data_IF_286200331492
#
_entry.id   IF_286200331492
#
_cell.length_a   1.000
_cell.length_b   1.000
_cell.length_c   1.000
_cell.angle_alpha   90.00
_cell.angle_beta   90.00
_cell.angle_gamma   90.00
#
_symmetry.space_group_name_H-M   'P 1'
#
loop_
_entity.id
_entity.type
_entity.pdbx_description
1 polymer ?
#
# COMPACT_ATOMS: atom_id res chain seq x y z
N UNK A 1 -11.81 16.15 3.64
CA UNK A 1 -11.11 15.39 3.16
C UNK A 1 -9.71 15.11 3.76
N UNK A 2 -9.40 13.91 4.89
CA UNK A 2 -8.33 14.13 5.35
C UNK A 2 -7.37 12.52 5.11
N UNK A 3 -6.13 12.48 5.27
CA UNK A 3 -5.64 11.04 5.43
C UNK A 3 -4.74 10.98 6.76
N UNK A 4 -5.42 9.92 7.49
CA UNK A 4 -4.91 8.94 8.59
C UNK A 4 -4.31 7.92 8.21
N UNK A 5 -3.54 7.69 9.58
CA UNK A 5 -3.10 6.32 9.75
C UNK A 5 -3.81 5.47 9.95
N UNK A 6 -3.49 4.39 9.60
CA UNK A 6 -4.82 3.64 9.86
C UNK A 6 -5.06 2.98 11.05
N UNK A 7 -3.80 2.76 11.73
CA UNK A 7 -3.34 3.05 13.38
C UNK A 7 -4.63 3.86 14.44
N UNK A 8 -4.91 4.95 13.66
CA UNK A 8 -5.56 5.81 14.26
C UNK A 8 -7.42 5.65 13.88
N UNK A 9 -7.64 4.60 12.84
CA UNK A 9 -8.98 4.63 12.76
C UNK A 9 -9.18 3.33 12.69
N UNK A 10 -9.00 2.38 13.46
CA UNK A 10 -8.99 0.97 13.31
C UNK A 10 -10.21 0.42 12.83
N UNK A 11 -11.61 1.47 13.08
CA UNK A 11 -12.45 0.50 12.46
C UNK A 11 -13.23 0.97 11.26
N UNK A 12 -12.01 0.91 10.03
CA UNK A 12 -11.79 0.60 8.98
C UNK A 12 -10.87 -0.45 8.41
N UNK A 13 -10.16 -0.85 9.67
CA UNK A 13 -9.50 -2.50 8.90
C UNK A 13 -10.28 -3.59 8.35
N UNK A 14 -11.34 -3.73 8.56
CA UNK A 14 -12.33 -4.44 7.86
C UNK A 14 -12.11 -4.29 6.34
N UNK A 15 -12.72 -2.86 6.09
CA UNK A 15 -13.05 -2.46 4.84
C UNK A 15 -11.93 -2.51 4.16
N UNK A 16 -10.87 -1.81 4.62
CA UNK A 16 -9.94 -2.07 3.78
C UNK A 16 -9.36 -3.27 3.59
N UNK A 17 -9.41 -4.29 4.48
CA UNK A 17 -8.86 -5.66 4.06
C UNK A 17 -9.68 -6.40 3.05
N UNK A 18 -11.15 -5.94 3.14
CA UNK A 18 -12.15 -6.56 2.05
C UNK A 18 -12.07 -6.08 0.69
N UNK A 19 -11.79 -4.66 0.63
CA UNK A 19 -11.24 -3.88 -0.80
C UNK A 19 -9.96 -4.61 -0.96
N UNK A 20 -8.78 -4.45 -0.33
CA UNK A 20 -7.62 -4.98 -0.81
C UNK A 20 -7.84 -6.51 -1.10
N UNK A 21 -8.35 -7.57 -0.30
CA UNK A 21 -8.97 -8.58 -0.84
C UNK A 21 -9.22 -8.97 -2.05
N UNK A 22 -10.41 -8.69 -2.04
CA UNK A 22 -11.62 -8.22 -4.04
C UNK A 22 -10.13 -7.88 -5.01
N UNK A 23 -9.62 -7.13 -4.58
CA UNK A 23 -8.55 -6.34 -5.53
C UNK A 23 -7.41 -7.18 -6.17
N UNK A 24 -6.52 -8.06 -5.15
CA UNK A 24 -5.17 -8.58 -5.23
C UNK A 24 -5.88 -10.39 -4.78
N UNK A 25 -6.38 -10.74 -4.52
CA UNK A 25 -6.54 -12.31 -4.19
C UNK A 25 -6.89 -12.87 -4.99
N UNK A 26 -6.36 -14.37 -5.39
CA UNK A 26 -6.93 -15.23 -6.40
C UNK A 26 -7.97 -15.88 -5.71
N UNK A 27 -9.02 -16.35 -6.63
CA UNK A 27 -10.44 -16.85 -6.50
C UNK A 27 -10.90 -16.37 -5.20
N UNK A 28 -11.03 -15.13 -4.75
CA UNK A 28 -11.25 -14.31 -3.62
C UNK A 28 -12.85 -14.48 -2.98
N UNK A 29 -13.39 -15.33 -3.64
CA UNK A 29 -14.77 -15.54 -2.98
C UNK A 29 -14.44 -16.97 -2.20
N UNK A 30 -13.31 -18.09 -2.76
CA UNK A 30 -12.70 -18.90 -1.31
C UNK A 30 -12.41 -18.58 0.05
N UNK A 31 -13.12 -19.40 0.92
CA UNK A 31 -12.47 -19.45 2.00
C UNK A 31 -12.60 -17.46 2.56
N UNK A 32 -13.71 -17.19 2.02
CA UNK A 32 -13.14 -15.72 2.42
C UNK A 32 -13.45 -15.17 3.43
N UNK A 33 -14.55 -15.65 4.51
CA UNK A 33 -14.35 -15.09 6.17
C UNK A 33 -12.62 -15.44 6.52
N UNK A 34 -12.62 -16.60 6.43
CA UNK A 34 -10.89 -16.77 7.24
C UNK A 34 -9.80 -16.08 6.65
N UNK A 35 -9.81 -16.20 5.20
CA UNK A 35 -8.70 -15.05 4.55
C UNK A 35 -8.94 -13.82 5.23
N UNK A 36 -9.99 -13.31 5.19
CA UNK A 36 -10.00 -11.71 5.62
C UNK A 36 -9.91 -11.69 7.18
N UNK A 37 -9.95 -12.44 8.17
CA UNK A 37 -9.87 -12.52 9.43
C UNK A 37 -8.21 -12.43 9.22
N UNK A 38 -7.72 -13.40 8.53
CA UNK A 38 -6.14 -13.47 9.00
C UNK A 38 -5.77 -12.27 8.82
N UNK A 39 -5.98 -11.77 7.32
CA UNK A 39 -5.55 -10.23 6.67
C UNK A 39 -5.56 -9.33 8.10
N UNK A 40 -6.50 -9.44 8.61
CA UNK A 40 -6.93 -8.07 9.77
C UNK A 40 -5.85 -8.61 10.68
N UNK A 41 -5.68 -9.57 11.22
CA UNK A 41 -4.58 -10.02 11.93
C UNK A 41 -3.46 -9.88 12.21
N UNK A 42 -2.90 -9.97 10.69
CA UNK A 42 -1.66 -9.27 10.12
C UNK A 42 -1.74 -7.92 10.07
N UNK A 43 -2.32 -7.37 9.74
CA UNK A 43 -2.74 -5.94 9.62
C UNK A 43 -2.68 -5.28 10.83
N UNK A 44 -3.18 -5.81 12.17
CA UNK A 44 -3.37 -5.59 13.75
C UNK A 44 -1.33 -5.79 14.17
N UNK A 45 -1.23 -6.85 13.72
CA UNK A 45 0.16 -6.88 14.26
C UNK A 45 1.78 -6.62 13.79
N UNK A 46 1.21 -5.52 12.61
CA UNK A 46 1.90 -4.79 11.80
C UNK A 46 1.93 -3.28 12.37
N UNK A 47 1.06 -2.75 12.71
CA UNK A 47 0.48 -1.24 13.16
C UNK A 47 1.85 -0.51 13.67
N UNK A 48 2.58 -1.40 14.85
CA UNK A 48 3.65 -0.72 15.33
C UNK A 48 4.94 -1.26 14.14
N UNK A 49 4.84 -1.80 13.24
CA UNK A 49 6.11 -1.91 12.61
C UNK A 49 6.88 -0.85 12.11
N UNK A 50 8.29 -0.70 12.18
CA UNK A 50 8.56 1.38 12.20
C UNK A 50 8.64 0.90 10.43
N UNK A 51 8.20 -0.50 9.58
CA UNK A 51 8.48 -0.75 8.27
C UNK A 51 7.50 -0.63 7.39
N UNK A 52 6.27 -0.69 8.67
CA UNK A 52 4.45 -0.84 7.72
C UNK A 52 3.99 0.49 8.30
N UNK A 53 3.13 0.89 7.48
CA UNK A 53 2.01 1.88 7.10
C UNK A 53 1.50 1.96 6.61
N UNK A 54 0.04 1.73 6.96
CA UNK A 54 -1.22 1.61 5.59
C UNK A 54 -2.18 3.41 6.22
N UNK A 55 -1.74 4.17 5.75
CA UNK A 55 -2.82 5.01 5.08
C UNK A 55 -3.96 5.30 4.54
N UNK A 56 -5.07 5.92 4.97
CA UNK A 56 -6.67 5.59 4.59
C UNK A 56 -7.19 7.36 4.09
N UNK A 57 -7.69 7.64 2.34
CA UNK A 57 -7.92 9.03 2.22
C UNK A 57 -9.70 8.50 2.95
N UNK A 58 -10.09 9.68 3.82
CA UNK A 58 -11.31 9.42 4.31
C UNK A 58 -12.12 10.84 3.85
N UNK A 59 -13.23 11.43 3.22
CA UNK A 59 -14.01 12.10 3.55
C UNK A 59 -15.34 12.11 4.22
N UNK A 60 -15.59 12.77 5.50
CA UNK A 60 -16.30 12.41 6.78
C UNK A 60 -15.58 11.36 6.92
N UNK A 61 -16.79 10.55 7.09
CA UNK A 61 -16.41 9.00 7.45
C UNK A 61 -16.72 8.07 6.54
N UNK A 62 -16.25 8.83 5.17
CA UNK A 62 -16.70 7.55 3.73
C UNK A 62 -15.01 7.31 3.36
N UNK A 63 -14.50 6.32 3.09
CA UNK A 63 -12.94 5.57 2.86
C UNK A 63 -13.38 5.66 1.52
N UNK A 64 -12.45 6.92 1.14
CA UNK A 64 -12.21 6.94 -0.42
C UNK A 64 -11.40 5.70 -0.84
N UNK A 65 -9.96 5.91 -0.44
CA UNK A 65 -9.18 4.89 -0.88
C UNK A 65 -7.85 5.03 0.55
N UNK A 66 -7.00 4.04 -0.26
CA UNK A 66 -5.72 3.59 0.93
C UNK A 66 -4.19 3.79 0.15
N UNK A 67 -3.41 3.46 0.79
CA UNK A 67 -1.92 2.88 0.07
C UNK A 67 -0.88 2.87 1.69
N UNK A 68 -0.28 1.67 1.26
CA UNK A 68 0.66 1.36 2.47
C UNK A 68 2.24 0.98 1.71
N UNK A 69 2.89 1.07 2.71
CA UNK A 69 4.14 0.69 2.55
C UNK A 69 4.88 -0.52 3.93
N UNK A 70 5.33 -1.76 3.27
CA UNK A 70 5.51 -3.10 4.06
C UNK A 70 6.55 -3.66 4.01
N UNK A 71 6.85 -4.66 5.33
CA UNK A 71 8.11 -5.27 5.23
C UNK A 71 7.83 -6.80 3.99
N UNK A 72 9.16 -6.58 3.52
CA UNK A 72 8.85 -8.53 2.56
C UNK A 72 10.56 -9.22 3.56
N UNK A 73 9.91 -10.46 3.87
CA UNK A 73 10.68 -11.41 4.34
C UNK A 73 11.62 -11.21 3.19
N UNK A 74 11.20 -11.86 1.78
CA UNK A 74 11.72 -12.79 0.99
C UNK A 74 13.37 -11.81 0.49
N UNK A 75 13.08 -10.39 0.64
CA UNK A 75 14.20 -9.28 -0.02
C UNK A 75 14.11 -8.23 1.28
N UNK A 76 14.84 -8.19 2.58
CA UNK A 76 14.61 -7.57 3.57
C UNK A 76 15.97 -6.08 3.41
N UNK A 77 16.58 -6.46 2.27
CA UNK A 77 17.51 -5.60 2.02
C UNK A 77 17.28 -4.69 1.23
N UNK A 78 15.27 -4.78 0.19
CA UNK A 78 14.67 -3.56 -0.41
C UNK A 78 13.48 -3.32 0.54
N UNK A 79 14.10 -3.25 1.43
CA UNK A 79 12.90 -2.87 2.64
C UNK A 79 12.71 -1.12 2.72
N UNK A 80 11.33 -0.58 3.02
CA UNK A 80 10.05 -0.67 2.59
C UNK A 80 9.37 -1.09 1.63
N UNK A 81 8.77 -1.48 0.98
CA UNK A 81 7.95 -2.13 -0.06
C UNK A 81 6.62 -0.73 -0.48
N UNK A 82 6.97 -0.13 -1.41
CA UNK A 82 5.41 0.13 -1.58
C UNK A 82 4.47 -0.25 -2.34
N UNK A 83 3.26 -0.22 -1.88
CA UNK A 83 2.32 -0.78 -2.22
C UNK A 83 0.67 -0.31 -2.29
N UNK A 84 -0.15 -1.98 -2.69
CA UNK A 84 -1.42 -1.77 -2.67
C UNK A 84 -2.36 -0.08 -2.64
N UNK A 85 -1.96 0.74 -3.64
CA UNK A 85 -2.69 1.78 -3.87
C UNK A 85 -4.21 1.15 -4.03
N UNK A 86 -4.84 2.07 -3.83
CA UNK A 86 -6.27 1.73 -3.97
C UNK A 86 -6.93 2.45 -3.89
N UNK A 87 -8.23 3.23 -4.70
CA UNK A 87 -8.92 4.25 -5.11
C UNK A 87 -10.30 3.65 -5.39
N UNK A 88 -11.48 3.71 -4.36
CA UNK A 88 -12.43 3.20 -4.81
C UNK A 88 -13.10 3.68 -6.34
N UNK A 89 -13.77 2.81 -7.22
CA UNK A 89 -13.77 2.81 -8.44
C UNK A 89 -15.06 4.79 -8.49
N UNK A 90 -15.56 4.47 -7.64
CA UNK A 90 -16.69 5.97 -8.25
C UNK A 90 -16.14 7.10 -7.59
N UNK A 91 -15.26 7.09 -7.32
CA UNK A 91 -13.56 8.28 -6.79
C UNK A 91 -12.38 8.48 -8.09
N UNK A 92 -12.46 7.67 -8.87
CA UNK A 92 -11.20 7.64 -9.46
C UNK A 92 -11.56 8.58 -10.46
N UNK A 93 -10.68 9.75 -11.27
CA UNK A 93 -10.26 10.37 -11.97
C UNK A 93 -10.18 11.90 -11.57
N UNK A 94 -10.10 11.94 -9.81
CA UNK A 94 -10.33 13.08 -9.71
C UNK A 94 -8.86 13.47 -8.40
N UNK A 95 -7.35 13.02 -8.84
CA UNK A 95 -6.24 13.32 -8.49
C UNK A 95 -5.95 12.59 -7.04
N UNK A 96 -7.07 11.37 -6.25
CA UNK A 96 -6.99 11.06 -5.46
C UNK A 96 -6.12 10.35 -4.62
N UNK A 97 -5.13 9.39 -6.05
CA UNK A 97 -3.79 8.47 -6.20
C UNK A 97 -2.79 9.25 -6.37
N UNK A 98 -2.28 10.42 -6.44
CA UNK A 98 -1.72 11.29 -5.89
C UNK A 98 -1.02 12.03 -4.78
N UNK A 99 -2.81 11.79 -4.43
CA UNK A 99 -2.58 12.59 -2.70
C UNK A 99 -2.46 11.23 -1.82
N UNK A 100 -2.83 10.35 -2.13
CA UNK A 100 -1.77 8.91 -1.28
C UNK A 100 -0.86 8.70 -1.36
N UNK A 101 -0.22 8.95 -2.77
CA UNK A 101 1.38 8.75 -2.88
C UNK A 101 2.73 9.85 -2.27
N UNK A 102 1.90 11.15 -2.42
CA UNK A 102 3.11 11.88 -1.34
C UNK A 102 2.81 11.80 -0.68
N UNK A 103 1.61 11.12 0.03
CA UNK A 103 1.47 11.10 1.69
C UNK A 103 1.96 10.09 2.34
N UNK A 104 1.76 8.81 1.52
CA UNK A 104 3.24 7.74 1.96
C UNK A 104 4.29 8.40 1.76
N UNK A 105 4.89 8.64 0.68
CA UNK A 105 6.47 9.37 0.42
C UNK A 105 6.54 9.92 1.88
N UNK A 106 6.14 11.05 1.96
CA UNK A 106 6.46 12.04 3.12
C UNK A 106 6.25 11.13 4.37
N UNK A 107 5.65 10.57 4.81
CA UNK A 107 5.44 9.49 6.08
C UNK A 107 6.54 8.23 6.11
N UNK A 108 7.10 8.12 5.30
CA UNK A 108 8.04 6.96 5.29
C UNK A 108 9.75 7.91 5.09
N UNK A 109 9.54 9.15 4.60
CA UNK A 109 10.76 10.03 4.75
C UNK A 109 10.95 10.40 6.62
N UNK A 110 9.70 10.63 7.20
CA UNK A 110 9.80 10.97 8.50
C UNK A 110 9.63 9.90 9.59
N UNK A 111 9.85 8.46 8.67
CA UNK A 111 10.42 7.51 9.58
C UNK A 111 11.85 7.74 9.72
N UNK A 112 12.44 7.95 8.59
CA UNK A 112 13.70 7.91 8.51
C UNK A 112 14.09 6.93 7.45
N UNK A 113 12.99 6.81 6.39
CA UNK A 113 13.96 5.97 4.79
C UNK A 113 14.22 6.93 4.36
N UNK A 114 15.73 6.57 3.27
CA UNK A 114 16.05 7.15 2.36
C UNK A 114 15.04 7.14 1.04
N UNK A 115 14.96 5.57 0.95
CA UNK A 115 14.14 5.14 -0.19
C UNK A 115 13.03 4.11 0.10
N UNK A 116 12.28 4.13 -0.74
CA UNK A 116 11.46 2.76 -0.51
C UNK A 116 11.75 2.10 -2.00
N UNK A 117 10.66 1.22 -2.08
CA UNK A 117 11.16 -0.13 -3.36
C UNK A 117 9.57 -0.51 -3.87
N UNK A 118 9.38 -0.73 -5.13
CA UNK A 118 8.44 -1.47 -5.16
C UNK A 118 8.97 -2.78 -6.57
N UNK A 119 7.73 -3.36 -6.93
CA UNK A 119 7.54 -4.28 -8.05
C UNK A 119 6.30 -4.35 -8.74
N UNK A 120 5.95 -4.12 -10.33
CA UNK A 120 5.69 -4.08 -10.91
C UNK A 120 6.05 -4.71 -12.67
N UNK A 121 5.07 -5.14 -13.17
CA UNK A 121 5.01 -5.54 -14.26
C UNK A 121 4.86 -4.18 -15.26
N UNK A 122 4.39 -2.86 -14.83
CA UNK A 122 4.18 -1.80 -15.81
C UNK A 122 5.35 -1.31 -16.03
N UNK A 123 5.39 -0.33 -17.01
CA UNK A 123 6.95 -0.21 -18.09
C UNK A 123 6.41 1.62 -18.37
N UNK A 124 7.41 2.21 -17.98
CA UNK A 124 6.71 3.49 -17.95
C UNK A 124 5.65 3.96 -17.21
N UNK A 125 5.28 3.67 -16.22
CA UNK A 125 3.89 4.13 -14.98
C UNK A 125 4.81 5.00 -13.95
N UNK A 126 5.49 3.94 -13.03
CA UNK A 126 6.34 4.67 -12.03
C UNK A 126 7.03 5.57 -12.31
N UNK A 127 7.94 5.64 -13.31
CA UNK A 127 9.15 6.24 -13.23
C UNK A 127 8.82 8.52 -13.66
N UNK A 128 7.41 8.49 -13.94
CA UNK A 128 7.04 9.64 -13.43
C UNK A 128 6.68 9.75 -12.53
N UNK A 129 6.54 9.18 -11.22
CA UNK A 129 6.61 8.89 -9.73
C UNK A 129 8.37 9.61 -9.48
N UNK A 130 9.26 9.31 -9.92
CA UNK A 130 10.33 9.11 -9.79
C UNK A 130 10.89 7.61 -9.30
N UNK A 131 10.42 6.83 -9.77
CA UNK A 131 10.78 5.60 -9.58
C UNK A 131 12.25 4.99 -10.75
N UNK A 132 13.04 4.15 -10.05
CA UNK A 132 14.30 3.95 -10.99
C UNK A 132 14.51 2.71 -10.83
N UNK A 133 14.64 1.98 -11.91
CA UNK A 133 14.93 0.28 -12.26
C UNK A 133 16.36 0.47 -12.17
N UNK A 134 15.57 -0.91 -11.29
CA UNK A 134 17.04 -1.78 -10.53
C UNK A 134 17.51 -2.17 -11.13
N UNK A 135 16.55 -3.72 -11.60
CA UNK A 135 16.71 -5.17 -11.94
C UNK A 135 15.45 -5.73 -12.36
N UNK A 136 15.56 -7.15 -12.91
CA UNK A 136 14.60 -8.17 -13.33
C UNK A 136 14.24 -8.96 -12.03
N UNK A 137 13.24 -8.89 -11.34
CA UNK A 137 12.85 -10.43 -10.44
C UNK A 137 13.39 -11.39 -11.24
N UNK A 138 12.63 -12.79 -10.21
CA UNK A 138 13.16 -14.25 -10.96
C UNK A 138 11.13 -14.23 -11.34
N UNK A 139 10.72 -14.07 -10.69
CA UNK A 139 8.93 -13.46 -11.35
C UNK A 139 8.96 -13.20 -12.80
N UNK A 140 9.76 -12.32 -13.03
CA UNK A 140 9.62 -11.29 -14.76
C UNK A 140 9.22 -10.35 -13.73
N UNK A 141 8.56 -9.71 -12.87
CA UNK A 141 8.09 -8.36 -12.21
C UNK A 141 9.79 -7.33 -12.21
N UNK A 142 9.77 -6.21 -12.36
CA UNK A 142 10.23 -5.50 -12.74
C UNK A 142 10.71 -4.85 -11.02
N UNK A 143 11.97 -4.58 -10.62
CA UNK A 143 12.31 -4.25 -9.59
C UNK A 143 12.52 -2.48 -9.38
N UNK A 144 11.95 -1.17 -8.48
CA UNK A 144 12.11 -0.51 -8.59
C UNK A 144 12.69 0.91 -6.97
N UNK A 145 13.35 1.70 -7.11
CA UNK A 145 13.29 2.03 -6.14
C UNK A 145 12.65 3.71 -6.21
N UNK A 146 12.36 4.39 -5.27
CA UNK A 146 11.91 5.86 -5.19
C UNK A 146 12.61 6.17 -3.83
N UNK A 147 13.81 7.51 -4.58
CA UNK A 147 14.07 8.56 -3.51
C UNK A 147 13.37 9.25 -2.91
N UNK A 148 13.42 9.38 -1.28
CA UNK A 148 12.67 9.92 -0.69
C UNK A 148 13.65 11.55 -0.12
#
# INVERSE_FOLDING_TARGET
>A
MKIYNLKEKLEYIKEVSILEHNEWANNPTIDFENRINRKIAKIKSNLDNKSFCKLVLLDNDILIGFISIFPIDEYEEYTPWYSTMYVKKEYRGNGYSKILNDAILEEAKNRGFKEIYLKTNLVNYYEKFGAVYIKDLDNGEKLYKIRL
#
